data_IF_028987567014
#
_entry.id   IF_028987567014
#
_cell.length_a   1.000
_cell.length_b   1.000
_cell.length_c   1.000
_cell.angle_alpha   90.00
_cell.angle_beta   90.00
_cell.angle_gamma   90.00
#
_symmetry.space_group_name_H-M   'P 1'
#
loop_
_entity.id
_entity.type
_entity.pdbx_description
1 polymer ?
#
# COMPACT_ATOMS: atom_id res chain seq x y z
N UNK A 1 -11.46 5.67 -10.60
CA UNK A 1 -10.53 4.10 -10.47
C UNK A 1 -11.73 3.77 -9.16
N UNK A 2 -12.09 2.58 -10.08
CA UNK A 2 -13.64 1.92 -8.93
C UNK A 2 -12.83 0.49 -8.23
N UNK A 3 -13.20 -0.50 -7.47
CA UNK A 3 -13.13 -1.68 -7.00
C UNK A 3 -14.40 -1.98 -6.41
N UNK A 4 -14.57 -3.38 -6.02
CA UNK A 4 -15.85 -3.80 -5.20
C UNK A 4 -14.71 -5.57 -5.41
N UNK A 5 -15.10 -5.96 -3.80
CA UNK A 5 -14.56 -7.11 -3.45
C UNK A 5 -14.97 -8.31 -4.06
N UNK A 6 -14.55 -8.81 -4.62
CA UNK A 6 -14.26 -9.73 -5.69
C UNK A 6 -14.63 -9.89 -7.33
N UNK A 7 -14.86 -8.41 -7.70
CA UNK A 7 -14.84 -7.94 -8.73
C UNK A 7 -13.75 -7.02 -9.67
N UNK A 8 -12.71 -6.83 -9.28
CA UNK A 8 -11.58 -6.47 -9.54
C UNK A 8 -11.16 -4.73 -9.79
N UNK A 9 -10.25 -4.67 -9.73
CA UNK A 9 -10.45 -2.67 -10.24
C UNK A 9 -9.98 -2.59 -11.23
N UNK A 10 -10.95 -0.98 -11.77
CA UNK A 10 -11.27 -0.56 -12.93
C UNK A 10 -11.07 1.11 -13.04
N UNK A 11 -10.69 1.61 -14.13
CA UNK A 11 -10.96 2.57 -14.86
C UNK A 11 -12.03 2.56 -15.95
N UNK A 12 -12.99 3.67 -15.74
CA UNK A 12 -13.99 3.14 -17.10
C UNK A 12 -14.22 1.61 -17.33
N UNK A 13 -14.14 1.55 -18.04
CA UNK A 13 -13.97 -0.35 -18.58
C UNK A 13 -12.95 -0.98 -18.66
N UNK A 14 -11.89 0.05 -18.48
CA UNK A 14 -10.37 -1.31 -18.57
C UNK A 14 -10.36 -1.71 -16.67
N UNK A 15 -9.91 -2.91 -16.76
CA UNK A 15 -9.60 -3.64 -15.54
C UNK A 15 -8.15 -3.36 -15.24
N UNK A 16 -7.70 -2.95 -14.21
CA UNK A 16 -6.47 -2.70 -13.66
C UNK A 16 -5.87 -4.23 -13.09
N UNK A 17 -4.55 -4.28 -13.33
CA UNK A 17 -3.25 -4.99 -12.64
C UNK A 17 -2.38 -4.17 -11.94
N UNK A 18 -2.00 -5.00 -10.78
CA UNK A 18 -0.52 -3.81 -10.31
C UNK A 18 0.30 -4.71 -11.10
N UNK A 19 1.53 -3.87 -10.92
CA UNK A 19 2.72 -4.39 -11.69
C UNK A 19 3.44 -5.74 -10.91
N UNK A 20 3.60 -6.57 -12.09
CA UNK A 20 3.88 -7.85 -11.83
C UNK A 20 5.68 -7.99 -11.20
N UNK A 21 5.50 -8.72 -10.23
CA UNK A 21 6.99 -8.46 -9.23
C UNK A 21 7.91 -9.60 -10.33
N UNK A 22 9.62 -9.10 -10.05
CA UNK A 22 10.43 -9.73 -10.68
C UNK A 22 10.63 -10.98 -10.02
N UNK A 23 11.54 -11.83 -10.42
CA UNK A 23 11.71 -13.09 -10.03
C UNK A 23 12.63 -13.38 -8.95
N UNK A 24 13.49 -12.34 -9.14
CA UNK A 24 14.22 -12.23 -7.62
C UNK A 24 13.61 -11.61 -6.60
N UNK A 25 12.47 -10.80 -6.87
CA UNK A 25 11.35 -10.36 -5.81
C UNK A 25 12.20 -9.00 -5.88
N UNK A 26 13.47 -8.33 -6.07
CA UNK A 26 13.98 -7.43 -5.89
C UNK A 26 13.45 -6.34 -6.98
N UNK A 27 13.31 -4.99 -6.71
CA UNK A 27 12.33 -3.74 -7.60
C UNK A 27 13.37 -3.66 -9.10
N UNK A 28 12.74 -3.41 -9.84
CA UNK A 28 13.25 -3.27 -11.41
C UNK A 28 13.46 -1.64 -11.41
N UNK A 29 14.66 -2.11 -12.02
CA UNK A 29 15.36 -0.37 -11.88
C UNK A 29 14.39 0.44 -13.41
N UNK A 30 14.28 1.73 -12.99
CA UNK A 30 13.40 2.52 -14.12
C UNK A 30 11.69 2.41 -13.60
N UNK A 31 11.47 1.29 -13.24
CA UNK A 31 10.11 1.38 -12.90
C UNK A 31 9.34 2.35 -11.62
N UNK A 32 8.90 2.92 -11.69
CA UNK A 32 8.09 4.01 -10.53
C UNK A 32 8.03 3.19 -9.19
N UNK A 33 8.57 3.67 -8.37
CA UNK A 33 8.23 3.68 -6.70
C UNK A 33 8.27 4.54 -5.83
N UNK A 34 7.34 4.56 -4.55
CA UNK A 34 7.48 5.79 -3.73
C UNK A 34 7.68 5.58 -2.54
N UNK A 35 8.85 5.89 -2.06
CA UNK A 35 9.46 5.38 -0.36
C UNK A 35 10.23 6.75 0.12
N UNK A 36 9.23 7.35 1.19
CA UNK A 36 9.86 8.04 1.86
C UNK A 36 11.64 8.21 2.19
N UNK A 37 12.24 9.34 2.05
CA UNK A 37 13.80 9.65 1.82
C UNK A 37 13.71 9.30 4.15
N UNK A 38 13.03 9.41 5.02
CA UNK A 38 13.52 9.54 6.23
C UNK A 38 13.02 7.88 7.11
N UNK A 39 12.22 7.31 6.03
CA UNK A 39 11.92 5.91 6.47
C UNK A 39 12.67 4.71 6.84
N UNK A 40 13.37 4.80 5.66
CA UNK A 40 14.84 3.92 6.24
C UNK A 40 15.69 3.47 7.30
N UNK A 41 15.59 4.89 8.31
CA UNK A 41 16.28 4.69 9.54
C UNK A 41 15.59 4.36 10.09
N UNK A 42 14.11 3.78 10.72
CA UNK A 42 13.01 4.08 11.66
C UNK A 42 12.75 2.13 11.17
N UNK A 43 12.74 1.52 10.00
CA UNK A 43 12.48 0.38 9.69
C UNK A 43 12.96 -0.39 9.43
N UNK A 44 12.66 -1.57 9.84
CA UNK A 44 13.73 -2.93 9.40
C UNK A 44 13.66 -3.72 7.94
N UNK A 45 14.24 -2.87 6.88
CA UNK A 45 14.08 -2.64 5.74
C UNK A 45 14.94 -3.57 4.56
N UNK A 46 14.81 -4.56 4.13
CA UNK A 46 15.50 -5.35 3.59
C UNK A 46 16.63 -4.83 2.69
N UNK A 47 17.79 -5.28 2.93
CA UNK A 47 18.79 -4.46 1.95
C UNK A 47 18.81 -4.30 0.52
N UNK A 48 18.12 -5.33 0.54
CA UNK A 48 17.98 -5.53 -1.41
C UNK A 48 17.02 -4.19 -2.18
N UNK A 49 16.39 -3.66 -0.98
CA UNK A 49 15.38 -2.86 -1.15
C UNK A 49 16.01 -0.92 -1.17
N UNK A 50 16.91 -1.37 -0.76
CA UNK A 50 17.43 0.22 -0.38
C UNK A 50 19.43 -0.19 -1.27
N UNK A 51 19.62 -1.27 -1.79
CA UNK A 51 20.31 -1.12 -3.09
C UNK A 51 19.78 -1.20 -4.59
N UNK A 52 18.40 -1.50 -4.65
CA UNK A 52 17.64 -0.84 -5.90
C UNK A 52 16.04 -0.95 -5.21
N UNK A 53 15.89 0.70 -5.70
CA UNK A 53 14.48 0.99 -4.80
C UNK A 53 13.63 1.05 -6.23
N UNK A 54 14.25 0.91 -7.33
CA UNK A 54 13.70 1.62 -8.36
C UNK A 54 13.46 2.67 -8.49
N UNK A 55 13.06 3.52 -9.25
CA UNK A 55 12.37 4.79 -9.80
C UNK A 55 12.01 5.72 -8.58
N UNK A 56 12.51 6.54 -7.53
CA UNK A 56 11.38 7.08 -6.63
C UNK A 56 11.19 8.18 -7.10
N UNK A 57 9.82 8.40 -6.61
CA UNK A 57 8.81 9.10 -6.84
C UNK A 57 8.10 9.50 -5.92
N UNK A 58 7.80 10.23 -5.18
CA UNK A 58 7.16 11.28 -3.93
C UNK A 58 6.01 11.54 -4.80
N UNK A 59 4.62 11.13 -4.63
CA UNK A 59 3.51 12.10 -5.07
C UNK A 59 3.01 12.78 -4.19
N UNK A 60 3.34 12.71 -2.59
CA UNK A 60 2.98 13.89 -2.14
C UNK A 60 1.47 13.84 -1.30
N UNK A 61 0.73 12.53 -2.10
CA UNK A 61 -0.52 11.95 -1.41
C UNK A 61 -0.51 10.27 -1.70
N UNK A 62 -0.52 10.19 0.47
CA UNK A 62 -0.86 8.64 0.30
C UNK A 62 -1.87 7.88 -0.68
N UNK A 63 -2.78 8.29 -0.83
CA UNK A 63 -4.16 7.62 -1.56
C UNK A 63 -3.43 7.86 -2.98
N UNK A 64 -2.85 8.92 -3.44
CA UNK A 64 -2.59 8.83 -4.81
C UNK A 64 -1.64 7.56 -5.34
N UNK A 65 0.04 7.70 -4.66
CA UNK A 65 0.32 6.66 -4.69
C UNK A 65 -0.11 5.15 -4.81
N UNK A 66 -0.46 4.75 -3.71
CA UNK A 66 -1.66 3.39 -3.66
C UNK A 66 -2.38 3.61 -5.11
N UNK A 67 -2.88 4.13 -5.70
CA UNK A 67 -3.83 4.28 -6.81
C UNK A 67 -2.91 4.06 -8.09
N UNK A 68 -1.19 4.46 -8.25
CA UNK A 68 -0.47 4.43 -8.97
C UNK A 68 -0.05 3.24 -8.69
N UNK A 69 0.03 2.73 -7.54
CA UNK A 69 0.70 1.08 -7.66
C UNK A 69 -0.89 0.26 -7.87
N UNK A 70 -1.91 0.53 -7.45
CA UNK A 70 -3.19 -0.67 -8.07
C UNK A 70 -3.24 -0.39 -9.86
N UNK A 71 -3.08 0.88 -10.20
CA UNK A 71 -2.74 0.95 -11.86
C UNK A 71 -1.55 -0.06 -12.42
N UNK A 72 -0.55 -0.20 -11.50
CA UNK A 72 0.11 -0.74 -11.88
C UNK A 72 1.85 -0.25 -12.46
N UNK A 73 1.27 1.34 -12.49
CA UNK A 73 2.41 2.33 -13.36
C UNK A 73 3.27 2.62 -12.31
N UNK A 74 3.28 2.03 -10.84
CA UNK A 74 3.70 2.15 -9.29
C UNK A 74 4.21 0.64 -9.62
N UNK A 75 5.56 -0.03 -8.96
CA UNK A 75 5.58 -1.27 -8.98
C UNK A 75 5.55 -1.50 -7.17
N UNK A 76 5.71 -0.32 -6.16
CA UNK A 76 5.22 -0.84 -4.87
C UNK A 76 5.20 1.15 -4.42
N UNK A 77 4.55 1.27 -3.27
CA UNK A 77 4.68 2.23 -2.79
C UNK A 77 4.62 2.00 -1.01
N UNK A 78 5.63 2.51 -0.10
CA UNK A 78 5.52 2.53 1.16
C UNK A 78 5.91 3.78 1.82
N UNK A 79 4.27 4.26 2.54
CA UNK A 79 3.70 6.01 2.87
C UNK A 79 3.78 5.47 4.41
N UNK A 80 3.81 6.42 5.23
CA UNK A 80 3.84 6.65 6.28
C UNK A 80 3.03 7.72 6.63
N UNK A 81 2.36 7.93 7.77
CA UNK A 81 1.73 9.00 9.30
C UNK A 81 0.69 9.54 8.01
N UNK A 82 -0.27 9.19 7.72
CA UNK A 82 -1.22 8.86 7.41
C UNK A 82 -2.45 8.47 8.08
N UNK A 83 -3.86 8.89 7.77
CA UNK A 83 -5.30 8.28 8.43
C UNK A 83 -5.90 7.29 8.06
N UNK A 84 -6.26 6.55 8.78
CA UNK A 84 -6.84 5.33 7.96
C UNK A 84 -7.81 5.32 6.98
N UNK A 85 -8.70 6.49 6.81
CA UNK A 85 -9.25 7.03 5.44
C UNK A 85 -8.37 7.04 4.59
N UNK A 86 -7.28 7.82 4.51
CA UNK A 86 -6.19 8.04 3.42
C UNK A 86 -6.08 6.38 2.55
N UNK A 87 -6.06 5.14 3.53
CA UNK A 87 -5.68 3.95 3.27
C UNK A 87 -6.98 2.88 2.33
N UNK A 88 -8.36 2.97 3.38
CA UNK A 88 -9.23 2.24 2.84
C UNK A 88 -9.63 1.94 1.51
N UNK A 89 -9.54 3.20 0.57
CA UNK A 89 -9.77 2.86 -0.88
C UNK A 89 -8.75 1.77 -1.44
N UNK A 90 -7.67 2.97 -0.81
CA UNK A 90 -6.21 1.72 -1.74
C UNK A 90 -6.23 0.19 -1.32
N UNK A 91 -6.70 0.14 0.06
CA UNK A 91 -6.26 -1.60 0.67
C UNK A 91 -7.20 -1.93 -0.36
N UNK A 92 -8.27 -1.65 -1.15
CA UNK A 92 -9.27 -2.57 -1.95
C UNK A 92 -8.87 -2.75 -2.87
N UNK A 93 -8.53 -1.44 -3.64
CA UNK A 93 -7.93 -1.39 -4.82
C UNK A 93 -6.79 -1.94 -5.13
N UNK A 94 -5.75 -2.08 -4.72
CA UNK A 94 -4.68 -2.90 -4.41
C UNK A 94 -5.06 -4.22 -4.80
N UNK A 95 -5.70 -4.96 -3.65
CA UNK A 95 -5.51 -6.07 -3.93
C UNK A 95 -7.24 -6.78 -4.42
N UNK A 96 -8.03 -5.90 -4.77
CA UNK A 96 -8.17 -6.41 -6.06
C UNK A 96 -8.04 -6.29 -7.40
N UNK A 97 -6.49 -5.50 -7.59
CA UNK A 97 -6.14 -5.46 -8.85
C UNK A 97 -4.90 -6.80 -8.43
N UNK A 98 -5.09 -7.62 -8.01
CA UNK A 98 -4.03 -9.03 -7.65
C UNK A 98 -2.94 -8.43 -7.13
N UNK A 99 -2.22 -7.45 -6.19
CA UNK A 99 -1.62 -6.90 -4.91
C UNK A 99 -1.30 -7.32 -4.03
N UNK A 100 -0.67 -6.91 -3.16
CA UNK A 100 -0.82 -6.72 -1.51
C UNK A 100 -0.32 -5.60 -1.16
N UNK A 101 -1.08 -5.61 0.50
CA UNK A 101 -1.05 -4.52 1.10
C UNK A 101 -0.60 -5.33 2.50
N UNK A 102 0.57 -4.44 2.92
CA UNK A 102 1.17 -4.81 4.51
C UNK A 102 1.19 -3.60 5.35
N UNK A 103 1.33 -4.01 6.47
CA UNK A 103 1.30 -2.79 7.46
C UNK A 103 2.82 -3.36 8.44
N UNK A 104 3.21 -2.46 8.80
CA UNK A 104 3.86 -3.06 9.99
C UNK A 104 3.75 -3.17 11.59
N UNK A 105 3.73 -4.51 12.08
CA UNK A 105 3.45 -4.63 13.02
C UNK A 105 3.69 -4.38 14.44
N UNK A 106 3.79 -4.77 15.80
CA UNK A 106 4.65 -4.15 16.73
C UNK A 106 6.09 -4.69 16.89
N UNK A 107 6.69 -5.40 16.19
CA UNK A 107 7.54 -6.22 16.33
C UNK A 107 8.21 -5.42 15.30
N UNK A 108 8.10 -4.32 14.44
CA UNK A 108 8.64 -3.64 13.45
C UNK A 108 8.71 -4.39 12.06
N UNK A 109 8.03 -5.38 11.69
CA UNK A 109 8.01 -6.00 10.74
C UNK A 109 6.95 -6.00 9.35
N UNK A 110 6.68 -6.31 8.26
CA UNK A 110 5.78 -5.95 7.63
C UNK A 110 5.19 -7.42 7.75
N UNK A 111 3.78 -7.41 7.96
CA UNK A 111 2.46 -8.48 7.54
C UNK A 111 1.70 -7.84 6.87
N UNK A 112 0.94 -9.16 6.32
CA UNK A 112 -0.41 -8.68 4.99
C UNK A 112 -1.29 -7.92 5.89
N UNK A 113 -2.33 -7.23 5.10
CA UNK A 113 -3.32 -6.44 5.83
C UNK A 113 -4.08 -6.23 4.92
N UNK A 114 -5.42 -6.41 4.97
CA UNK A 114 -6.70 -6.73 4.05
C UNK A 114 -7.33 -5.60 4.45
N UNK A 115 -7.24 -4.90 5.89
CA UNK A 115 -8.22 -3.40 5.38
C UNK A 115 -8.47 -3.81 7.46
N UNK A 116 -9.51 -2.85 7.62
CA UNK A 116 -9.96 -3.40 9.71
C UNK A 116 -11.55 -3.17 8.89
N UNK A 117 -11.97 -4.40 8.24
CA UNK A 117 -13.40 -4.54 8.23
C UNK A 117 -14.10 -5.93 8.53
N UNK A 118 -12.95 -6.96 9.86
CA UNK A 118 -13.45 -7.36 10.58
C UNK A 118 -13.84 -7.23 11.69
N UNK A 119 -14.90 -7.71 12.12
CA UNK A 119 -15.41 -7.69 13.69
C UNK A 119 -14.97 -6.55 14.54
N UNK A 120 -15.06 -5.27 14.09
CA UNK A 120 -15.26 -4.17 15.18
C UNK A 120 -16.45 -3.67 15.80
N UNK A 121 -16.46 -3.11 16.98
CA UNK A 121 -17.96 -2.62 18.10
C UNK A 121 -17.64 -1.33 17.09
N UNK A 122 -18.86 -0.81 17.27
CA UNK A 122 -18.92 0.25 17.15
C UNK A 122 -19.83 1.44 17.91
N UNK A 123 -18.30 1.93 18.26
CA UNK A 123 -18.24 2.85 19.84
C UNK A 123 -17.16 3.83 19.41
N UNK A 124 -17.14 4.71 20.28
CA UNK A 124 -16.36 6.08 20.33
C UNK A 124 -14.76 5.05 20.66
N UNK A 125 -14.46 4.45 21.40
CA UNK A 125 -13.06 3.69 21.49
C UNK A 125 -12.81 3.72 19.91
N UNK A 126 -13.53 2.69 19.72
CA UNK A 126 -13.03 1.72 18.57
C UNK A 126 -13.02 2.69 17.30
N UNK A 127 -13.66 3.39 16.90
CA UNK A 127 -13.73 4.61 16.00
C UNK A 127 -12.37 5.50 16.40
N UNK A 128 -11.91 5.87 17.32
CA UNK A 128 -10.53 6.47 17.98
C UNK A 128 -9.16 5.92 17.65
N UNK A 129 -9.56 4.49 17.81
CA UNK A 129 -8.59 3.55 17.41
C UNK A 129 -8.50 3.47 16.19
N UNK A 130 -9.82 3.66 15.61
CA UNK A 130 -9.48 3.29 13.81
C UNK A 130 -8.88 4.80 13.66
N UNK A 131 -9.27 5.87 13.94
CA UNK A 131 -8.71 6.92 13.72
C UNK A 131 -7.06 7.03 13.63
N UNK A 132 -6.86 6.59 14.31
CA UNK A 132 -5.25 6.18 14.97
C UNK A 132 -4.73 5.37 13.95
N UNK A 133 -5.00 4.35 13.47
CA UNK A 133 -4.54 3.11 12.60
C UNK A 133 -3.93 2.03 13.53
N UNK A 134 -5.03 2.01 14.95
CA UNK A 134 -4.65 1.43 16.08
C UNK A 134 -5.08 0.16 16.58
N UNK A 135 -5.47 -0.08 15.06
CA UNK A 135 -6.29 -1.73 15.38
C UNK A 135 -5.37 -3.19 14.25
#
# INVERSE_FOLDING_TARGET
MHARKGHGTWIGDSRLHVHTASESGVPIAGVLASFPRWMPRTFNIKKSLMENPGEIRDGGSACYEQFMVAKGSMQYAITGVARTWDFAAGILLINEAGGKVMRLNSDGQFCNFYGWMENYKTDSETYMKLRNGRV
#
